data_IF_515662532420
#
_entry.id   IF_515662532420
#
_cell.length_a   1.000
_cell.length_b   1.000
_cell.length_c   1.000
_cell.angle_alpha   90.00
_cell.angle_beta   90.00
_cell.angle_gamma   90.00
#
_symmetry.space_group_name_H-M   'P 1'
#
loop_
_entity.id
_entity.type
_entity.pdbx_description
1 polymer ?
#
# COMPACT_ATOMS: atom_id res chain seq x y z
N UNK A 1 -30.16 18.07 -39.79
CA UNK A 1 -29.17 17.19 -38.99
C UNK A 1 -28.55 17.98 -38.24
N UNK A 2 -29.01 18.39 -37.12
CA UNK A 2 -27.71 19.75 -36.61
C UNK A 2 -26.53 19.53 -35.61
N UNK A 3 -25.39 19.23 -36.66
CA UNK A 3 -23.67 18.89 -36.01
C UNK A 3 -23.71 19.88 -35.12
N UNK A 4 -24.61 20.28 -34.28
CA UNK A 4 -24.07 21.24 -33.30
C UNK A 4 -24.23 21.73 -32.12
N UNK A 5 -23.92 20.36 -31.72
CA UNK A 5 -23.55 19.36 -30.16
C UNK A 5 -22.68 18.31 -30.14
N UNK A 6 -21.90 18.52 -31.02
CA UNK A 6 -20.41 17.11 -30.76
C UNK A 6 -19.67 17.84 -30.17
N UNK A 7 -19.26 17.39 -28.79
CA UNK A 7 -18.12 18.17 -27.98
C UNK A 7 -17.28 17.02 -27.58
N UNK A 8 -16.12 16.59 -28.60
CA UNK A 8 -15.38 15.81 -28.02
C UNK A 8 -14.12 16.11 -27.20
N UNK A 9 -13.47 14.91 -26.56
CA UNK A 9 -12.80 15.05 -25.79
C UNK A 9 -11.63 15.59 -25.83
N UNK A 10 -10.53 16.34 -24.94
CA UNK A 10 -9.98 17.30 -25.39
C UNK A 10 -8.75 16.40 -25.80
N UNK A 11 -8.42 15.11 -25.61
CA UNK A 11 -7.71 14.16 -26.28
C UNK A 11 -7.64 13.89 -27.76
N UNK A 12 -8.97 14.39 -27.99
CA UNK A 12 -9.70 14.10 -29.61
C UNK A 12 -9.09 15.22 -30.12
N UNK A 13 -9.86 16.39 -29.80
CA UNK A 13 -9.31 18.09 -30.32
C UNK A 13 -7.93 18.31 -30.51
N UNK A 14 -7.12 17.71 -29.53
CA UNK A 14 -5.55 17.86 -29.82
C UNK A 14 -5.39 17.31 -31.00
N UNK A 15 -5.25 16.34 -31.01
CA UNK A 15 -5.31 14.87 -31.80
C UNK A 15 -5.54 15.25 -33.38
N UNK A 16 -6.56 15.65 -33.79
CA UNK A 16 -7.38 15.78 -34.70
C UNK A 16 -6.65 17.51 -34.77
N UNK A 17 -6.29 18.21 -34.07
CA UNK A 17 -5.72 19.68 -34.34
C UNK A 17 -4.22 19.51 -35.06
N UNK A 18 -3.25 18.74 -34.42
CA UNK A 18 -2.01 18.28 -34.51
C UNK A 18 -1.96 17.24 -35.87
N UNK A 19 -3.01 16.33 -36.87
CA UNK A 19 -3.19 15.99 -37.50
C UNK A 19 -3.40 16.76 -39.18
N UNK A 20 -4.27 17.92 -38.57
CA UNK A 20 -4.84 19.04 -39.82
C UNK A 20 -3.52 19.72 -39.75
N UNK A 21 -2.74 20.43 -39.18
CA UNK A 21 -1.31 21.07 -38.91
C UNK A 21 -0.56 20.19 -40.01
N UNK A 22 -0.13 18.88 -39.81
CA UNK A 22 0.21 18.11 -40.46
C UNK A 22 0.09 18.21 -41.68
N UNK A 23 -1.20 18.00 -41.70
CA UNK A 23 -1.74 18.19 -43.31
C UNK A 23 -2.15 19.22 -44.16
N UNK A 24 -1.40 20.31 -43.25
CA UNK A 24 -1.74 21.61 -43.99
C UNK A 24 -2.82 22.81 -44.01
N UNK A 25 -3.61 21.81 -43.12
CA UNK A 25 -4.91 22.88 -43.28
C UNK A 25 -4.84 24.12 -41.96
N UNK A 26 -5.21 25.46 -42.77
CA UNK A 26 -5.44 26.84 -42.20
C UNK A 26 -6.01 26.72 -41.08
N UNK A 27 -6.28 27.46 -39.90
CA UNK A 27 -5.85 28.03 -38.44
C UNK A 27 -7.54 27.88 -38.30
N UNK A 28 -8.08 28.55 -39.40
CA UNK A 28 -9.52 28.60 -39.44
C UNK A 28 -10.48 27.00 -39.65
N UNK A 29 -10.09 26.21 -40.60
CA UNK A 29 -10.42 25.04 -40.96
C UNK A 29 -10.26 24.15 -39.73
N UNK A 30 -8.96 24.46 -39.12
CA UNK A 30 -8.56 23.29 -38.04
C UNK A 30 -10.06 23.80 -36.61
N UNK A 31 -10.24 25.13 -36.43
CA UNK A 31 -10.86 25.91 -35.18
C UNK A 31 -12.09 25.58 -35.51
N UNK A 32 -12.65 25.26 -36.71
CA UNK A 32 -14.08 24.80 -37.07
C UNK A 32 -14.24 23.23 -36.80
N UNK A 33 -13.78 22.89 -37.28
CA UNK A 33 -13.43 21.20 -37.43
C UNK A 33 -13.07 20.28 -36.10
N UNK A 34 -11.85 20.80 -35.63
CA UNK A 34 -11.97 20.60 -34.17
C UNK A 34 -12.47 20.91 -32.71
N UNK A 35 -13.80 21.80 -33.33
CA UNK A 35 -14.29 22.82 -31.96
C UNK A 35 -12.94 23.28 -30.72
N UNK A 36 -12.28 23.70 -31.54
CA UNK A 36 -11.17 24.71 -30.62
C UNK A 36 -11.13 26.18 -30.97
N UNK A 37 -10.50 26.90 -29.77
CA UNK A 37 -10.28 28.05 -29.97
C UNK A 37 -9.07 28.39 -30.80
N UNK A 38 -8.94 29.62 -31.58
CA UNK A 38 -7.95 29.52 -32.41
C UNK A 38 -6.37 29.95 -32.25
N UNK A 39 -6.38 30.70 -30.42
CA UNK A 39 -5.46 30.44 -30.17
C UNK A 39 -4.67 29.19 -29.52
N UNK A 40 -5.62 28.01 -29.13
CA UNK A 40 -5.26 27.01 -29.26
C UNK A 40 -4.57 26.18 -29.82
N UNK A 41 -5.19 26.33 -31.44
CA UNK A 41 -4.20 26.46 -32.87
C UNK A 41 -3.06 26.60 -32.64
N UNK A 42 -3.28 27.55 -32.44
CA UNK A 42 -1.77 28.43 -32.29
C UNK A 42 -0.77 28.02 -32.02
N UNK A 43 -0.98 28.17 -30.32
CA UNK A 43 -0.27 27.04 -29.27
C UNK A 43 0.62 25.98 -29.56
N UNK A 44 -0.52 24.96 -30.23
CA UNK A 44 0.06 23.83 -30.93
C UNK A 44 0.41 23.73 -31.84
N UNK A 45 0.83 24.94 -32.73
CA UNK A 45 1.44 25.20 -33.80
C UNK A 45 3.28 25.56 -33.18
N UNK A 46 3.04 26.28 -32.32
CA UNK A 46 4.13 27.07 -31.67
C UNK A 46 4.71 25.75 -31.11
N UNK A 47 4.37 24.68 -30.27
CA UNK A 47 4.84 22.99 -29.26
C UNK A 47 5.43 22.26 -30.27
N UNK A 48 4.59 22.29 -31.64
CA UNK A 48 4.95 21.75 -32.82
C UNK A 48 6.39 22.04 -33.34
N UNK A 49 6.73 23.26 -33.78
CA UNK A 49 7.80 23.84 -33.95
C UNK A 49 8.78 23.72 -32.92
N UNK A 50 8.47 24.05 -31.79
CA UNK A 50 9.69 23.61 -30.35
C UNK A 50 10.21 22.07 -30.55
N UNK A 51 9.27 21.03 -30.74
CA UNK A 51 9.44 20.00 -30.72
C UNK A 51 9.93 19.23 -32.21
N UNK A 52 10.63 20.30 -32.89
CA UNK A 52 10.92 19.93 -34.40
C UNK A 52 10.10 18.81 -35.06
N UNK A 53 8.99 18.89 -34.85
CA UNK A 53 7.42 18.39 -35.94
C UNK A 53 7.76 17.02 -34.94
N UNK A 54 7.71 16.93 -33.96
CA UNK A 54 7.98 15.54 -32.98
C UNK A 54 6.31 15.31 -32.63
N UNK A 55 5.51 14.99 -33.27
CA UNK A 55 4.15 14.93 -33.43
C UNK A 55 3.28 13.92 -32.44
N UNK A 56 4.54 13.30 -31.92
CA UNK A 56 3.71 11.75 -30.63
C UNK A 56 4.15 12.86 -28.93
N UNK A 57 5.05 13.74 -29.20
CA UNK A 57 5.20 14.51 -28.66
C UNK A 57 4.37 15.60 -27.78
N UNK A 58 3.42 16.35 -28.77
CA UNK A 58 2.93 17.46 -28.96
C UNK A 58 1.02 16.67 -28.60
N UNK A 59 0.91 15.60 -29.07
CA UNK A 59 -0.27 15.10 -28.79
C UNK A 59 -0.94 14.93 -27.29
N UNK A 60 -0.10 14.63 -26.34
CA UNK A 60 -0.07 14.30 -25.01
C UNK A 60 0.10 15.59 -24.34
N UNK A 61 -1.48 16.23 -23.87
CA UNK A 61 -0.90 17.65 -22.63
C UNK A 61 -0.15 17.39 -21.94
N UNK A 62 0.70 18.44 -21.45
CA UNK A 62 1.68 17.88 -20.18
C UNK A 62 0.78 18.51 -18.84
N UNK A 63 0.92 16.87 -18.47
CA UNK A 63 0.11 16.91 -17.02
C UNK A 63 0.79 18.55 -16.31
N UNK A 64 -0.09 18.66 -15.48
CA UNK A 64 0.02 19.97 -14.36
C UNK A 64 0.96 19.41 -13.41
N UNK A 65 2.18 20.29 -13.33
CA UNK A 65 3.05 19.74 -12.09
C UNK A 65 2.69 20.31 -10.48
N UNK A 66 3.10 19.28 -9.78
CA UNK A 66 3.01 19.64 -8.56
C UNK A 66 3.36 21.11 -7.73
N UNK A 67 2.66 21.52 -7.06
CA UNK A 67 3.29 23.01 -6.37
C UNK A 67 4.54 23.02 -6.24
N UNK A 68 5.78 23.50 -5.80
CA UNK A 68 7.45 23.71 -5.68
C UNK A 68 6.70 23.78 -4.46
N UNK A 69 6.40 24.23 -3.80
CA UNK A 69 6.16 24.68 -2.11
C UNK A 69 5.53 23.43 -1.58
N UNK A 70 5.40 22.25 -1.93
CA UNK A 70 5.16 21.08 -1.16
C UNK A 70 6.38 20.21 -0.01
N UNK A 71 5.71 20.59 0.98
CA UNK A 71 6.60 19.86 2.26
C UNK A 71 6.64 18.51 1.68
N UNK A 72 5.95 17.70 0.89
CA UNK A 72 5.82 16.02 0.89
C UNK A 72 7.23 15.86 -0.28
N UNK A 73 8.46 16.00 0.19
CA UNK A 73 9.72 15.60 -0.10
C UNK A 73 9.68 14.25 0.06
N UNK A 74 10.78 13.69 -0.77
CA UNK A 74 11.28 11.91 -0.58
C UNK A 74 11.81 12.03 0.82
N UNK A 75 13.05 13.28 0.90
CA UNK A 75 13.82 13.72 2.49
C UNK A 75 12.69 13.95 3.56
N UNK A 76 11.82 14.16 3.27
CA UNK A 76 10.66 14.38 4.38
C UNK A 76 10.36 12.89 4.90
N UNK A 77 9.87 12.70 3.55
CA UNK A 77 9.55 11.02 3.98
C UNK A 77 10.04 9.95 4.48
N UNK A 78 11.21 10.15 4.21
CA UNK A 78 12.40 9.46 4.76
C UNK A 78 12.60 9.77 6.41
N UNK A 79 13.07 10.98 6.57
CA UNK A 79 13.07 11.44 7.64
C UNK A 79 12.00 11.07 8.61
N UNK A 80 10.36 11.36 8.28
CA UNK A 80 9.45 11.08 9.09
C UNK A 80 9.50 9.02 9.26
N UNK A 81 10.03 8.67 7.91
CA UNK A 81 9.69 7.41 8.55
C UNK A 81 10.92 6.84 9.47
N UNK A 82 12.13 7.47 9.44
CA UNK A 82 12.72 7.25 10.53
C UNK A 82 12.00 7.65 11.98
N UNK A 83 11.69 8.36 11.99
CA UNK A 83 10.68 8.48 13.63
C UNK A 83 9.89 7.68 13.99
N UNK A 84 9.11 7.44 12.72
CA UNK A 84 8.40 6.25 13.43
C UNK A 84 8.54 5.15 13.23
N UNK A 85 9.41 4.49 12.64
CA UNK A 85 10.58 3.44 13.19
C UNK A 85 11.29 3.21 14.26
N UNK A 86 11.68 4.16 14.83
CA UNK A 86 12.39 4.41 16.39
C UNK A 86 11.24 4.68 17.34
N UNK A 87 10.21 5.42 17.21
CA UNK A 87 9.25 5.34 18.32
C UNK A 87 7.89 5.28 17.34
N UNK A 88 7.49 3.48 17.02
CA UNK A 88 5.83 3.55 16.54
C UNK A 88 4.90 3.71 17.50
N UNK A 89 4.82 4.10 18.87
CA UNK A 89 4.13 4.68 20.25
C UNK A 89 3.90 6.19 19.97
N UNK A 90 4.71 6.94 19.10
CA UNK A 90 4.49 8.80 18.93
C UNK A 90 3.29 8.77 18.14
N UNK A 91 2.45 9.52 18.57
CA UNK A 91 1.34 10.34 17.84
C UNK A 91 1.66 11.15 16.60
N UNK A 92 0.92 11.15 16.12
CA UNK A 92 0.76 12.08 14.81
C UNK A 92 1.25 13.73 15.17
N UNK A 93 0.25 14.27 16.28
CA UNK A 93 0.32 15.47 16.76
C UNK A 93 2.17 15.68 17.04
N UNK A 94 2.61 14.52 18.18
CA UNK A 94 3.97 14.77 18.73
C UNK A 94 4.84 14.66 17.35
N UNK A 95 4.53 14.26 16.21
CA UNK A 95 5.74 14.34 14.78
C UNK A 95 5.74 15.39 14.33
N UNK A 96 4.39 16.32 14.31
CA UNK A 96 4.06 16.97 14.04
C UNK A 96 5.08 18.89 14.35
N UNK A 97 4.77 18.41 15.97
CA UNK A 97 5.38 19.14 16.99
C UNK A 97 6.75 19.38 16.11
N UNK A 98 7.39 17.65 16.31
CA UNK A 98 9.12 17.47 16.02
C UNK A 98 9.39 18.04 14.63
N UNK A 99 8.92 17.93 13.52
CA UNK A 99 9.29 18.50 12.81
C UNK A 99 8.59 19.53 11.96
N UNK A 100 7.94 20.25 12.93
CA UNK A 100 7.42 21.92 12.72
C UNK A 100 6.29 21.63 11.44
N UNK A 101 5.48 20.94 11.49
CA UNK A 101 4.67 20.72 10.09
C UNK A 101 2.77 20.44 10.61
N UNK A 102 2.54 20.86 9.78
CA UNK A 102 0.41 20.50 10.09
C UNK A 102 0.56 19.18 10.48
N UNK A 103 -0.19 18.37 11.06
CA UNK A 103 -0.73 17.08 11.87
C UNK A 103 -1.07 16.57 10.55
N UNK A 104 -2.46 17.03 9.94
CA UNK A 104 -3.30 16.77 8.73
C UNK A 104 -2.25 15.91 7.63
N UNK A 105 -0.52 16.91 7.66
CA UNK A 105 0.48 16.53 6.71
C UNK A 105 1.19 15.14 7.15
N UNK A 106 1.29 15.23 8.38
CA UNK A 106 1.62 13.73 8.84
C UNK A 106 0.81 12.53 8.84
N UNK A 107 -0.38 12.74 8.81
CA UNK A 107 -1.40 11.91 8.54
C UNK A 107 -1.11 11.62 7.34
N UNK A 108 -1.39 12.12 6.33
CA UNK A 108 -1.52 11.90 4.83
C UNK A 108 -0.19 11.17 4.34
N UNK A 109 1.09 11.65 4.43
CA UNK A 109 2.26 11.20 4.69
C UNK A 109 2.19 9.54 5.27
N UNK A 110 2.10 9.84 6.19
CA UNK A 110 1.65 8.28 6.83
C UNK A 110 0.81 7.11 6.38
N UNK A 111 -0.23 7.75 5.66
CA UNK A 111 -1.14 7.10 5.21
C UNK A 111 -1.28 6.80 3.73
N UNK A 112 -0.72 7.86 2.92
CA UNK A 112 -0.43 7.62 1.85
C UNK A 112 1.07 7.32 0.96
N UNK A 113 1.67 8.08 1.47
CA UNK A 113 3.42 7.47 1.41
C UNK A 113 4.42 6.20 2.16
N UNK A 114 3.93 6.35 3.23
CA UNK A 114 4.39 5.21 4.58
C UNK A 114 3.41 4.20 4.05
N UNK A 115 2.14 4.38 3.77
CA UNK A 115 1.22 3.18 3.93
C UNK A 115 1.11 2.43 5.27
N UNK A 116 1.47 3.05 6.53
CA UNK A 116 1.63 2.87 7.67
C UNK A 116 -0.17 2.84 8.12
N UNK A 117 -0.24 1.84 8.73
CA UNK A 117 -1.66 2.05 10.24
C UNK A 117 -1.33 2.01 11.26
N UNK A 118 -2.09 2.72 12.06
CA UNK A 118 -2.16 2.94 13.65
C UNK A 118 -2.68 1.65 14.08
N UNK A 119 -2.34 0.60 14.47
CA UNK A 119 -2.77 -0.19 15.12
C UNK A 119 -2.85 -0.22 16.62
N UNK A 120 -3.31 0.09 17.67
CA UNK A 120 -3.78 -0.04 18.84
C UNK A 120 -3.00 -0.88 19.42
N UNK A 121 -2.05 -0.82 19.92
CA UNK A 121 -1.16 -2.26 20.76
C UNK A 121 -1.76 -2.45 22.38
N UNK A 122 -2.13 -3.77 22.19
CA UNK A 122 -3.03 -4.05 23.55
C UNK A 122 -1.49 -4.75 24.37
N UNK A 123 -2.01 -3.89 25.75
CA UNK A 123 -0.57 -4.76 26.55
C UNK A 123 -1.38 -6.16 27.23
N UNK A 124 -0.78 -7.22 26.73
CA UNK A 124 -1.06 -8.65 27.22
C UNK A 124 0.09 -8.86 28.77
N UNK A 125 -0.07 -9.49 29.51
CA UNK A 125 0.94 -10.09 29.92
C UNK A 125 2.42 -10.41 29.93
N UNK A 126 3.06 -9.17 30.11
CA UNK A 126 4.44 -9.08 30.01
C UNK A 126 5.29 -10.57 30.33
N UNK A 127 6.30 -11.11 28.81
CA UNK A 127 6.58 -12.37 29.51
C UNK A 127 7.77 -12.09 30.12
N UNK A 128 8.09 -12.78 31.37
CA UNK A 128 8.73 -12.91 32.51
C UNK A 128 10.14 -13.73 30.89
N UNK A 129 11.33 -13.29 32.07
CA UNK A 129 12.58 -14.33 32.01
C UNK A 129 12.67 -15.71 31.40
N UNK A 130 11.57 -15.90 33.11
CA UNK A 130 11.60 -17.38 32.91
C UNK A 130 10.50 -17.96 32.29
N UNK A 131 9.59 -17.51 31.65
CA UNK A 131 8.30 -17.66 31.07
C UNK A 131 8.87 -17.54 29.55
N UNK A 132 10.16 -16.92 28.96
CA UNK A 132 10.25 -16.83 27.57
C UNK A 132 11.27 -18.43 27.50
N UNK A 133 11.88 -18.48 28.44
CA UNK A 133 12.63 -19.56 28.77
C UNK A 133 12.31 -20.85 28.25
N UNK A 134 11.01 -21.07 29.41
CA UNK A 134 9.73 -21.99 29.46
C UNK A 134 9.23 -22.34 28.46
N UNK A 135 8.65 -21.17 27.02
CA UNK A 135 7.75 -21.05 26.60
C UNK A 135 8.99 -21.73 25.38
N UNK A 136 10.57 -21.42 25.25
CA UNK A 136 11.24 -22.06 24.00
C UNK A 136 11.85 -23.23 24.21
N UNK A 137 11.59 -23.64 25.56
CA UNK A 137 12.40 -25.10 25.42
C UNK A 137 10.79 -25.85 25.40
N UNK A 138 9.49 -25.50 25.42
CA UNK A 138 8.53 -25.99 25.11
C UNK A 138 8.45 -26.20 23.75
N UNK A 139 8.67 -25.69 23.31
CA UNK A 139 8.33 -25.16 21.40
C UNK A 139 9.52 -26.13 20.91
N UNK A 140 10.63 -26.34 21.12
CA UNK A 140 11.72 -27.05 20.51
C UNK A 140 11.05 -28.41 20.68
N UNK A 141 10.97 -28.89 22.12
CA UNK A 141 10.30 -30.18 22.47
C UNK A 141 9.00 -30.59 21.59
N UNK A 142 8.24 -29.28 20.93
CA UNK A 142 6.73 -30.25 20.50
C UNK A 142 7.44 -29.95 18.94
N UNK A 143 8.34 -28.80 18.33
CA UNK A 143 8.92 -29.45 17.24
C UNK A 143 9.65 -30.38 16.87
N UNK A 144 10.59 -31.21 17.56
CA UNK A 144 10.97 -32.13 18.06
C UNK A 144 10.09 -33.35 18.02
N UNK A 145 9.22 -33.42 18.79
CA UNK A 145 8.11 -34.96 18.99
C UNK A 145 7.45 -34.47 17.51
N UNK A 146 7.17 -33.50 16.92
CA UNK A 146 6.23 -33.01 15.87
C UNK A 146 7.18 -33.74 14.74
N UNK A 147 8.77 -33.85 14.75
CA UNK A 147 9.09 -34.85 13.66
C UNK A 147 8.20 -36.36 13.79
N UNK A 148 7.40 -36.19 12.81
CA UNK A 148 6.55 -37.47 13.01
C UNK A 148 7.37 -38.33 11.72
N UNK A 149 7.06 -39.87 12.43
CA UNK A 149 8.01 -40.71 11.76
C UNK A 149 7.00 -40.94 10.61
N UNK A 150 7.67 -40.80 9.09
CA UNK A 150 6.95 -41.00 7.59
C UNK A 150 6.06 -42.58 7.63
N UNK A 151 6.13 -43.05 8.66
CA UNK A 151 5.45 -44.43 8.47
C UNK A 151 4.26 -44.26 10.35
N UNK A 152 3.78 -43.56 10.31
CA UNK A 152 2.67 -43.54 11.91
C UNK A 152 1.27 -44.05 11.08
N UNK A 153 0.70 -45.07 11.47
CA UNK A 153 -0.26 -44.95 10.82
C UNK A 153 -1.42 -44.97 12.06
N UNK A 154 -2.42 -44.26 11.77
CA UNK A 154 -3.30 -43.39 13.15
C UNK A 154 -4.37 -43.89 13.51
N UNK A 155 -4.39 -45.34 13.78
CA UNK A 155 -5.46 -46.25 14.26
C UNK A 155 -4.19 -47.54 15.07
N UNK A 156 -3.66 -47.27 15.99
CA UNK A 156 -3.12 -48.68 16.68
C UNK A 156 -4.51 -48.49 18.35
N UNK A 157 -5.16 -50.07 18.24
CA UNK A 157 -5.93 -50.15 19.52
C UNK A 157 -5.24 -49.99 20.51
N UNK A 158 -4.09 -50.17 20.73
CA UNK A 158 -3.12 -50.79 21.90
C UNK A 158 -2.67 -49.21 22.98
N UNK A 159 -3.03 -48.01 22.22
CA UNK A 159 -2.19 -46.99 23.58
C UNK A 159 -3.28 -46.54 24.39
N UNK A 160 -4.98 -47.05 24.15
CA UNK A 160 -5.80 -46.57 25.22
C UNK A 160 -5.51 -47.82 26.11
N UNK A 161 -4.25 -49.03 26.29
CA UNK A 161 -3.46 -49.46 27.25
C UNK A 161 -2.45 -48.64 28.19
N UNK A 162 -1.95 -48.09 27.48
CA UNK A 162 -0.39 -47.41 28.00
C UNK A 162 -0.96 -45.40 28.62
N UNK A 163 -2.14 -45.36 27.86
CA UNK A 163 -2.77 -44.26 28.98
C UNK A 163 -3.49 -44.50 30.27
N UNK A 164 -4.00 -45.98 30.27
CA UNK A 164 -4.39 -45.96 31.84
C UNK A 164 -3.10 -46.56 32.69
N UNK A 165 -2.00 -46.94 32.46
CA UNK A 165 -1.21 -47.27 33.20
C UNK A 165 -0.30 -45.40 33.55
N UNK A 166 -0.43 -44.34 32.42
CA UNK A 166 0.42 -43.59 33.08
C UNK A 166 -0.55 -42.62 34.01
N UNK A 167 -1.93 -42.80 33.98
CA UNK A 167 -2.88 -42.06 34.53
C UNK A 167 -2.92 -42.68 36.03
N UNK A 168 -2.79 -43.98 36.21
CA UNK A 168 -2.18 -44.60 37.40
C UNK A 168 -0.93 -43.85 38.73
N UNK A 169 0.04 -43.33 37.37
CA UNK A 169 1.29 -43.17 37.53
C UNK A 169 1.67 -41.41 38.60
N UNK A 170 0.47 -41.21 37.45
CA UNK A 170 0.28 -39.03 37.30
C UNK A 170 -0.90 -39.17 38.59
N UNK A 171 -1.39 -39.74 38.89
CA UNK A 171 -2.72 -39.12 40.00
C UNK A 171 -2.51 -40.35 41.37
N UNK A 172 -2.14 -39.74 42.03
CA UNK A 172 -1.85 -39.71 43.59
C UNK A 172 -3.47 -40.17 44.11
N UNK A 173 -3.52 -41.08 45.03
CA UNK A 173 -4.54 -41.98 46.06
C UNK A 173 -6.12 -41.06 46.17
N UNK A 174 -6.28 -39.75 45.34
CA UNK A 174 -7.48 -39.18 45.62
C UNK A 174 -8.23 -38.64 44.39
N UNK A 175 -8.50 -40.29 43.88
CA UNK A 175 -9.18 -39.90 42.50
C UNK A 175 -10.63 -41.25 42.85
N UNK A 176 -11.87 -40.36 43.68
CA UNK A 176 -12.79 -41.50 43.60
C UNK A 176 -13.51 -41.90 42.04
N UNK A 177 -13.58 -42.92 42.19
CA UNK A 177 -14.60 -43.40 40.86
C UNK A 177 -16.08 -43.27 40.35
N UNK A 178 -16.65 -42.49 39.96
CA UNK A 178 -17.89 -42.13 39.46
C UNK A 178 -19.10 -43.38 39.22
N UNK A 179 -19.76 -43.05 39.86
CA UNK A 179 -21.13 -43.88 39.75
C UNK A 179 -21.65 -44.45 38.32
N UNK A 180 -21.62 -45.40 38.12
CA UNK A 180 -22.15 -46.06 36.89
C UNK A 180 -23.93 -45.71 36.57
#
# INVERSE_FOLDING_TARGET
MDSDNFNPPESWKRTTSVMMIRAGFKDKDIMKTACVARNTVKTIRSELEESNNEYEKVVERMKGKRRSDSLRTPEFVEKLQKLVTEDPSKSSTKLAEELGVGNTTIQVCIKEDLRYNFYKRRKGQILTEKAQQNRLSKAQKLLNKLIWPPNSPDCNPCDYYLWGAVERDTNGPHATPWPS
#
